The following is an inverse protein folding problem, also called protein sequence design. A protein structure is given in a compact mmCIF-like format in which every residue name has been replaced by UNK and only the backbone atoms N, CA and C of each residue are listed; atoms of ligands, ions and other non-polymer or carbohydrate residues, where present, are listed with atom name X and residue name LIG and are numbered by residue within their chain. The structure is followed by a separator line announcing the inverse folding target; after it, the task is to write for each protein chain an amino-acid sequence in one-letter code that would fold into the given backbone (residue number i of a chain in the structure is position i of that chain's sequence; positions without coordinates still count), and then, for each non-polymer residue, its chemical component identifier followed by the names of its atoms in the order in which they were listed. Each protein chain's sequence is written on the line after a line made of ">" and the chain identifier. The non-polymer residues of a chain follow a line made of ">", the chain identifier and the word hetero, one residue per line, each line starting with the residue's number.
data_IF_110058788472
#
_entry.id   IF_110058788472
#
_cell.length_a   1.000
_cell.length_b   1.000
_cell.length_c   1.000
_cell.angle_alpha   90.00
_cell.angle_beta   90.00
_cell.angle_gamma   90.00
#
_symmetry.space_group_name_H-M   'P 1'
#
loop_
_entity.id
_entity.type
_entity.pdbx_description
1 polymer ?
#
# COMPACT_ATOMS: atom_id res chain seq x y z
N UNK A 1 5.97 -32.74 -6.25
CA UNK A 1 6.00 -32.82 -4.92
C UNK A 1 6.92 -32.18 -4.59
N UNK A 2 8.12 -31.90 -4.96
CA UNK A 2 9.19 -30.87 -4.78
C UNK A 2 8.66 -29.27 -4.58
N UNK A 3 7.80 -29.04 -5.19
CA UNK A 3 7.26 -27.33 -5.22
C UNK A 3 6.47 -27.35 -4.22
N UNK A 4 5.69 -27.92 -3.40
CA UNK A 4 4.84 -27.46 -2.36
C UNK A 4 5.60 -27.24 -1.39
N UNK A 5 6.89 -28.13 -1.33
CA UNK A 5 7.23 -28.31 0.41
C UNK A 5 9.00 -27.04 0.14
N UNK A 6 9.01 -26.33 -1.23
CA UNK A 6 9.64 -25.13 -0.71
C UNK A 6 8.71 -23.89 -0.56
N UNK A 7 7.59 -23.86 -1.65
CA UNK A 7 6.57 -22.57 -1.30
C UNK A 7 6.01 -22.69 0.25
N UNK A 8 5.99 -24.19 0.94
CA UNK A 8 5.32 -24.18 2.26
C UNK A 8 6.11 -23.17 3.21
N UNK A 9 7.54 -23.27 2.89
CA UNK A 9 8.83 -23.02 3.81
C UNK A 9 9.19 -21.33 3.68
N UNK A 10 9.43 -21.08 2.28
CA UNK A 10 8.77 -19.37 1.99
C UNK A 10 7.07 -18.90 2.81
N UNK A 11 6.25 -19.51 2.62
CA UNK A 11 4.88 -18.91 3.13
C UNK A 11 4.89 -19.14 4.49
N UNK A 12 5.95 -20.08 5.31
CA UNK A 12 6.19 -20.04 7.04
C UNK A 12 7.44 -19.12 7.30
N UNK A 13 8.54 -18.55 6.49
CA UNK A 13 8.96 -17.60 6.31
C UNK A 13 8.39 -16.26 6.85
N UNK A 14 7.76 -16.34 5.77
CA UNK A 14 7.06 -14.98 5.31
C UNK A 14 6.02 -14.11 6.58
N UNK A 15 5.63 -15.51 7.19
CA UNK A 15 4.31 -15.21 8.53
C UNK A 15 5.41 -15.26 9.45
N UNK A 16 5.89 -15.97 10.16
CA UNK A 16 7.17 -15.26 10.67
C UNK A 16 7.74 -13.83 10.67
N UNK A 17 7.91 -13.76 9.84
CA UNK A 17 8.58 -12.17 9.55
C UNK A 17 7.60 -11.11 10.00
N UNK A 18 6.34 -11.33 9.08
CA UNK A 18 4.84 -10.60 9.34
C UNK A 18 4.90 -10.65 10.88
N UNK A 19 4.58 -11.69 11.59
CA UNK A 19 4.53 -11.34 12.96
C UNK A 19 5.37 -10.12 13.60
N UNK A 20 7.12 -10.83 13.58
CA UNK A 20 7.74 -10.39 13.83
C UNK A 20 7.73 -8.62 14.04
N UNK A 21 7.42 -8.00 12.71
CA UNK A 21 7.15 -6.49 12.43
C UNK A 21 5.87 -6.23 12.95
N UNK A 22 4.88 -6.81 13.17
CA UNK A 22 3.36 -6.58 13.63
C UNK A 22 3.58 -5.87 15.46
N UNK A 23 4.37 -7.37 15.89
CA UNK A 23 4.53 -7.45 17.05
C UNK A 23 5.51 -6.04 17.82
N UNK A 24 6.56 -5.70 16.50
CA UNK A 24 7.26 -4.45 16.88
C UNK A 24 6.57 -3.23 16.70
N UNK A 25 5.38 -3.33 15.83
CA UNK A 25 4.57 -2.15 15.64
C UNK A 25 3.91 -1.82 16.84
N UNK A 26 3.17 -2.77 17.57
CA UNK A 26 2.52 -2.98 19.06
C UNK A 26 2.93 -2.58 19.98
N UNK A 27 4.33 -3.27 19.84
CA UNK A 27 5.20 -3.21 21.18
C UNK A 27 5.65 -1.68 21.59
N UNK A 28 5.65 -0.62 20.47
CA UNK A 28 5.99 1.10 19.49
C UNK A 28 5.25 1.79 19.46
N UNK A 29 3.88 1.33 19.39
CA UNK A 29 2.81 2.04 18.43
C UNK A 29 2.42 3.54 19.08
N UNK A 30 2.73 3.36 20.49
CA UNK A 30 2.17 4.92 21.52
C UNK A 30 3.42 5.82 20.47
N UNK A 31 4.62 5.64 21.00
CA UNK A 31 5.62 6.32 19.87
C UNK A 31 5.66 6.61 18.70
N UNK A 32 5.11 5.54 17.98
CA UNK A 32 5.18 5.78 16.33
C UNK A 32 3.62 6.55 16.03
N UNK A 33 2.79 6.40 16.80
CA UNK A 33 1.49 7.14 16.84
C UNK A 33 2.10 8.69 16.83
N UNK A 34 2.48 9.17 17.57
CA UNK A 34 3.36 10.12 18.44
C UNK A 34 4.37 11.30 17.27
N UNK A 35 5.22 10.24 16.92
CA UNK A 35 6.08 10.98 16.47
C UNK A 35 6.91 10.65 14.91
N UNK A 36 6.15 9.43 14.38
CA UNK A 36 6.62 8.80 13.03
C UNK A 36 5.79 9.05 11.90
N UNK A 37 6.16 9.90 10.78
CA UNK A 37 5.95 10.69 9.67
C UNK A 37 5.54 9.65 8.67
N UNK A 38 5.04 10.13 7.68
CA UNK A 38 4.61 8.97 6.33
C UNK A 38 5.99 8.43 5.96
N UNK A 39 7.43 9.39 5.67
CA UNK A 39 8.26 8.48 5.02
C UNK A 39 8.96 7.25 6.17
N UNK A 40 8.75 7.36 7.73
CA UNK A 40 9.60 6.81 8.30
C UNK A 40 8.29 5.24 8.17
N UNK A 41 7.26 5.31 8.07
CA UNK A 41 5.78 4.71 8.35
C UNK A 41 6.39 3.73 6.82
N UNK A 42 6.63 4.10 5.40
CA UNK A 42 7.02 3.45 4.58
C UNK A 42 8.10 2.41 4.76
N UNK A 43 9.05 2.99 5.21
CA UNK A 43 10.85 2.58 5.30
C UNK A 43 10.95 1.43 6.18
N UNK A 44 10.10 1.61 7.58
CA UNK A 44 10.52 0.49 8.65
C UNK A 44 9.13 -0.52 8.32
N UNK A 45 7.90 -0.02 8.09
CA UNK A 45 6.69 -1.15 7.96
C UNK A 45 6.30 -1.59 6.52
N UNK A 46 5.81 -0.45 5.77
CA UNK A 46 5.08 -0.73 4.57
C UNK A 46 5.94 -1.41 3.31
N UNK A 47 6.93 -1.21 3.21
CA UNK A 47 8.12 -1.79 2.11
C UNK A 47 8.85 -3.12 2.66
N UNK A 48 8.82 -3.04 4.06
CA UNK A 48 8.98 -4.68 4.37
C UNK A 48 7.55 -5.43 3.89
N UNK A 49 6.71 -4.93 4.39
CA UNK A 49 5.74 -5.80 4.15
C UNK A 49 5.46 -6.06 2.42
N UNK A 50 5.42 -5.23 1.84
CA UNK A 50 5.05 -5.16 0.29
C UNK A 50 6.35 -6.42 -0.29
N UNK A 51 7.64 -6.24 0.83
CA UNK A 51 8.91 -7.28 0.15
C UNK A 51 8.42 -8.47 0.31
N UNK A 52 8.06 -9.19 1.44
CA UNK A 52 7.29 -10.06 2.03
C UNK A 52 6.03 -10.56 1.52
N UNK A 53 5.49 -10.18 1.08
CA UNK A 53 4.71 -10.50 -0.57
C UNK A 53 4.92 -10.75 -1.54
N UNK A 54 6.23 -10.69 -2.21
CA UNK A 54 7.21 -10.73 -3.44
C UNK A 54 7.43 -9.72 -4.24
N UNK A 55 7.03 -8.79 -3.47
CA UNK A 55 7.51 -6.95 -4.48
C UNK A 55 8.72 -7.12 -4.50
N UNK A 56 9.48 -6.57 -5.45
CA UNK A 56 10.88 -5.98 -5.66
C UNK A 56 10.67 -4.32 -5.55
N UNK A 57 10.65 -4.11 -3.87
CA UNK A 57 10.51 -2.70 -3.60
C UNK A 57 11.40 -1.57 -4.22
N UNK A 58 13.06 -2.33 -3.83
CA UNK A 58 14.25 -1.66 -4.01
C UNK A 58 14.71 -1.66 -5.62
N UNK A 59 14.42 -2.62 -6.00
CA UNK A 59 14.48 -3.10 -7.92
C UNK A 59 16.19 -4.09 -7.29
N UNK A 60 16.62 -4.54 -6.79
CA UNK A 60 17.03 -5.53 -6.39
C UNK A 60 17.13 -6.76 -7.83
N UNK A 61 16.32 -6.71 -8.90
CA UNK A 61 16.57 -7.72 -9.53
C UNK A 61 17.19 -6.74 -10.89
N UNK A 62 17.30 -5.56 -10.60
CA UNK A 62 17.84 -4.62 -11.17
C UNK A 62 17.40 -4.38 -13.03
N UNK A 63 15.86 -4.59 -12.32
CA UNK A 63 15.07 -4.17 -14.20
C UNK A 63 15.24 -2.76 -14.20
N UNK A 64 15.59 -1.99 -15.91
CA UNK A 64 15.50 -0.82 -15.76
C UNK A 64 14.06 -0.47 -15.47
N UNK A 65 14.40 1.49 -15.33
CA UNK A 65 12.85 2.19 -15.00
C UNK A 65 11.89 1.90 -15.74
N UNK A 66 11.37 1.44 -16.60
CA UNK A 66 10.71 1.06 -17.93
C UNK A 66 9.80 0.11 -17.24
N UNK A 67 10.71 -0.79 -16.46
CA UNK A 67 10.38 -2.58 -16.20
C UNK A 67 10.30 -2.98 -14.41
N UNK A 68 10.65 -1.58 -14.01
CA UNK A 68 10.47 -1.98 -12.41
C UNK A 68 9.25 -2.10 -12.07
N UNK A 69 8.95 -3.41 -10.91
CA UNK A 69 8.25 -3.83 -9.89
C UNK A 69 7.11 -2.32 -9.50
N UNK A 70 7.96 -1.87 -8.84
CA UNK A 70 7.79 -0.78 -7.66
C UNK A 70 8.16 0.38 -8.25
N UNK A 71 7.36 2.10 -8.30
CA UNK A 71 7.98 2.86 -8.87
C UNK A 71 7.56 4.23 -7.05
N UNK A 72 8.20 4.53 -6.82
CA UNK A 72 7.92 5.19 -5.66
C UNK A 72 7.24 6.88 -6.44
N UNK A 73 6.15 7.71 -5.85
CA UNK A 73 5.88 8.66 -6.48
C UNK A 73 5.64 9.26 -7.91
N UNK A 74 5.04 7.96 -8.49
CA UNK A 74 4.72 7.85 -10.05
C UNK A 74 3.78 8.79 -10.62
N UNK A 75 3.95 9.81 -11.36
CA UNK A 75 3.15 10.88 -11.54
C UNK A 75 1.76 10.63 -12.60
N UNK A 76 0.82 11.32 -11.92
CA UNK A 76 -0.12 11.14 -12.23
C UNK A 76 -1.04 12.68 -12.72
N UNK A 77 -1.38 13.26 -13.55
CA UNK A 77 -2.02 14.33 -13.88
C UNK A 77 -3.64 14.53 -13.57
N UNK A 78 -4.16 15.35 -12.11
CA UNK A 78 -5.04 15.39 -12.24
C UNK A 78 -5.75 16.46 -11.64
N UNK A 79 -6.84 16.91 -12.48
CA UNK A 79 -7.70 18.16 -13.05
C UNK A 79 -6.60 19.31 -13.36
N UNK A 80 -5.63 18.52 -14.51
CA UNK A 80 -4.57 20.03 -14.85
C UNK A 80 -3.24 20.03 -13.66
N UNK A 81 -2.95 19.24 -12.85
CA UNK A 81 -2.25 19.19 -11.75
C UNK A 81 -1.57 17.69 -11.82
N UNK A 82 -0.23 17.99 -11.84
CA UNK A 82 1.08 16.91 -11.67
C UNK A 82 0.85 16.40 -10.14
N UNK A 83 0.36 15.47 -9.70
CA UNK A 83 0.04 14.69 -8.21
C UNK A 83 0.92 13.19 -8.53
N UNK A 84 1.41 12.83 -7.17
CA UNK A 84 2.29 11.00 -7.41
C UNK A 84 1.31 10.34 -5.94
N UNK A 85 0.87 9.13 -6.51
CA UNK A 85 0.68 8.38 -5.30
C UNK A 85 1.85 8.09 -4.59
N UNK A 86 1.90 7.55 -3.74
CA UNK A 86 3.22 7.12 -3.23
C UNK A 86 3.95 5.73 -3.78
N UNK A 87 3.03 4.97 -4.29
CA UNK A 87 3.87 3.80 -4.97
C UNK A 87 3.11 3.40 -6.38
N UNK A 88 3.42 3.41 -7.16
CA UNK A 88 2.56 2.15 -8.10
C UNK A 88 3.62 1.02 -8.91
N UNK A 89 2.26 -0.26 -8.69
CA UNK A 89 2.63 -1.42 -8.65
C UNK A 89 2.67 -1.95 -10.02
N UNK A 90 3.22 -2.55 -10.61
CA UNK A 90 3.62 -2.51 -12.36
C UNK A 90 4.22 -4.19 -12.13
N UNK A 91 3.52 -5.00 -13.52
CA UNK A 91 4.36 -6.04 -14.06
C UNK A 91 4.30 -5.60 -15.59
N UNK A 92 5.40 -6.47 -16.02
CA UNK A 92 5.61 -6.24 -17.44
C UNK A 92 5.80 -4.28 -17.34
N UNK A 93 6.08 -3.78 -16.58
CA UNK A 93 6.25 -2.47 -17.30
C UNK A 93 4.34 -1.59 -17.09
N UNK A 94 3.28 -2.44 -16.95
CA UNK A 94 2.10 -1.87 -16.80
C UNK A 94 1.74 -1.52 -15.33
N UNK A 95 1.25 -0.12 -14.70
CA UNK A 95 0.17 -0.19 -13.72
C UNK A 95 -0.91 -1.36 -13.50
N UNK A 96 -0.46 -1.88 -12.40
CA UNK A 96 -1.79 -2.81 -11.76
C UNK A 96 -2.47 -1.94 -10.74
N UNK A 97 -1.88 -1.70 -9.77
CA UNK A 97 -2.68 -0.94 -8.43
C UNK A 97 -1.36 0.59 -8.12
N UNK A 98 -1.92 1.68 -7.39
CA UNK A 98 -1.53 2.38 -6.44
C UNK A 98 -1.60 1.76 -4.90
N UNK A 99 -0.61 2.25 -4.60
CA UNK A 99 -0.55 2.32 -2.83
C UNK A 99 -0.06 3.59 -2.48
N UNK A 100 -1.07 4.14 -1.33
CA UNK A 100 -1.00 6.12 -1.18
C UNK A 100 -0.60 5.40 0.59
N UNK A 101 0.35 5.51 1.09
CA UNK A 101 0.87 5.37 2.84
C UNK A 101 0.21 6.55 3.20
N UNK A 102 -0.18 6.25 5.09
CA UNK A 102 -0.08 7.23 5.59
C UNK A 102 0.57 6.77 7.29
N UNK A 103 0.70 7.76 7.79
CA UNK A 103 1.13 8.11 9.26
C UNK A 103 0.31 7.17 10.10
N UNK A 104 0.86 6.20 10.99
CA UNK A 104 -0.07 5.82 12.11
C UNK A 104 -1.04 6.84 12.79
N UNK A 105 -0.72 7.92 12.88
CA UNK A 105 -1.87 8.77 13.26
C UNK A 105 -3.00 9.05 13.26
N UNK A 106 -3.11 8.81 11.79
CA UNK A 106 -4.18 8.95 10.78
C UNK A 106 -5.21 7.55 10.78
N UNK A 107 -6.48 7.84 10.54
CA UNK A 107 -7.79 6.70 11.18
C UNK A 107 -7.82 6.67 9.47
N UNK A 108 -7.56 5.27 8.88
CA UNK A 108 -7.75 5.38 7.50
C UNK A 108 -9.26 4.99 7.48
N UNK A 109 -9.90 3.86 8.47
CA UNK A 109 -10.79 4.00 8.43
C UNK A 109 -12.36 4.76 8.16
N UNK A 110 -12.11 6.00 9.16
CA UNK A 110 -12.72 6.99 9.37
C UNK A 110 -12.70 8.22 8.67
N UNK A 111 -11.66 8.47 7.96
CA UNK A 111 -10.97 9.98 7.58
C UNK A 111 -11.30 10.17 5.76
N UNK A 112 -11.87 10.48 5.54
CA UNK A 112 -12.51 10.95 4.29
C UNK A 112 -11.36 10.94 2.84
N UNK A 113 -10.39 11.96 3.49
CA UNK A 113 -9.40 12.44 2.74
C UNK A 113 -8.42 12.01 1.91
N UNK A 114 -7.81 10.80 2.78
CA UNK A 114 -7.01 9.72 2.58
C UNK A 114 -7.54 8.80 1.24
N UNK A 115 -8.76 8.36 1.77
CA UNK A 115 -9.66 7.54 0.82
C UNK A 115 -9.96 8.49 -0.39
N UNK A 116 -10.80 9.74 -0.69
CA UNK A 116 -10.89 9.98 -1.76
C UNK A 116 -9.61 10.06 -2.21
N UNK A 117 -8.47 10.54 -2.07
CA UNK A 117 -7.26 10.73 -2.78
C UNK A 117 -6.46 9.42 -3.63
N UNK A 118 -6.95 8.41 -2.46
CA UNK A 118 -6.02 7.12 -3.46
C UNK A 118 -7.31 6.96 -4.42
N UNK A 119 -8.64 6.85 -4.12
CA UNK A 119 -9.37 6.63 -5.18
C UNK A 119 -9.53 7.70 -6.36
N UNK A 120 -9.32 8.64 -6.22
CA UNK A 120 -8.84 9.75 -7.37
C UNK A 120 -7.51 9.63 -8.36
N UNK A 121 -6.91 8.90 -7.23
CA UNK A 121 -5.34 8.52 -8.45
C UNK A 121 -5.51 7.29 -9.20
N UNK A 122 -6.17 5.78 -8.53
CA UNK A 122 -6.68 4.87 -9.46
C UNK A 122 -7.56 5.13 -10.25
N UNK A 123 -8.71 6.09 -9.94
CA UNK A 123 -9.26 6.60 -11.06
C UNK A 123 -9.54 7.62 -12.19
N UNK A 124 -8.50 8.30 -12.07
CA UNK A 124 -7.89 8.97 -13.26
C UNK A 124 -6.55 7.89 -13.72
N UNK A 125 -5.91 7.14 -13.26
CA UNK A 125 -5.60 6.31 -14.31
C UNK A 125 -5.75 4.79 -14.77
N UNK A 126 -7.03 4.83 -14.31
CA UNK A 126 -8.00 4.29 -14.85
C UNK A 126 -7.35 2.45 -14.67
N UNK A 127 -7.41 2.75 -13.00
CA UNK A 127 -6.75 1.20 -12.48
C UNK A 127 -8.61 0.59 -12.00
N UNK A 128 -8.46 -0.56 -11.31
CA UNK A 128 -9.16 -1.33 -11.21
C UNK A 128 -9.39 -1.34 -9.35
N UNK A 129 -7.97 -0.93 -8.81
CA UNK A 129 -7.95 -1.06 -7.39
C UNK A 129 -6.85 0.15 -6.96
N UNK A 130 -6.94 0.41 -5.88
CA UNK A 130 -5.82 0.86 -5.10
C UNK A 130 -6.10 0.50 -3.52
N UNK A 131 -4.56 0.76 -3.18
CA UNK A 131 -4.66 0.61 -1.56
C UNK A 131 -4.42 1.84 -0.91
N UNK A 132 -5.06 1.75 0.40
CA UNK A 132 -4.93 2.78 1.30
C UNK A 132 -4.26 2.12 2.65
N UNK A 133 -2.46 2.14 3.45
CA UNK A 133 -2.62 1.66 4.59
C UNK A 133 -1.79 2.56 5.13
N UNK A 134 -1.71 2.62 6.45
CA UNK A 134 -0.69 3.07 7.73
C UNK A 134 0.65 2.10 8.38
N UNK A 135 0.43 0.43 7.44
CA UNK A 135 0.65 -0.85 7.67
C UNK A 135 -0.36 -1.30 9.27
N UNK A 136 -0.98 -0.40 10.27
CA UNK A 136 -2.12 -1.58 11.06
C UNK A 136 -3.06 -1.50 10.06
N UNK A 137 -3.32 -0.90 9.41
CA UNK A 137 -4.74 -0.77 9.14
C UNK A 137 -4.74 -0.56 7.23
N UNK A 138 -5.85 -1.35 6.78
CA UNK A 138 -5.44 -1.79 5.63
C UNK A 138 -6.62 -1.69 4.50
N UNK A 139 -7.06 -1.14 3.34
CA UNK A 139 -7.91 -0.69 3.02
C UNK A 139 -7.88 -0.96 1.48
N UNK A 140 -8.38 -2.10 0.71
CA UNK A 140 -9.04 -1.62 -1.11
C UNK A 140 -10.19 -1.29 -1.14
N UNK A 141 -9.96 -0.10 -2.68
CA UNK A 141 -10.51 0.58 -3.08
C UNK A 141 -11.02 0.43 -4.31
N UNK A 142 -12.35 -0.12 -4.92
CA UNK A 142 -12.71 0.13 -6.35
C UNK A 142 -12.65 1.54 -7.10
N UNK A 143 -11.48 1.54 -7.69
CA UNK A 143 -11.45 2.66 -8.32
C UNK A 143 -11.64 2.82 -9.75
N UNK A 144 -12.81 1.79 -10.31
CA UNK A 144 -13.49 2.21 -11.44
C UNK A 144 -14.46 3.39 -10.90
N UNK A 145 -14.80 3.27 -9.61
CA UNK A 145 -16.28 4.17 -9.02
C UNK A 145 -15.55 5.14 -9.09
N UNK A 146 -16.38 6.08 -10.09
CA UNK A 146 -15.69 7.47 -9.74
C UNK A 146 -15.83 8.15 -8.26
N UNK A 147 -15.22 9.06 -7.71
CA UNK A 147 -15.07 9.71 -6.64
C UNK A 147 -15.57 10.91 -6.75
N UNK A 148 -16.60 10.79 -5.33
CA UNK A 148 -17.20 12.22 -5.38
C UNK A 148 -16.80 13.10 -3.77
N UNK A 149 -16.84 14.08 -3.17
CA UNK A 149 -16.00 15.00 -2.06
C UNK A 149 -17.58 14.75 -1.46
N UNK A 150 -18.37 14.58 -1.52
CA UNK A 150 -19.55 13.96 -0.43
C UNK A 150 -20.14 12.80 -0.50
N UNK A 151 -18.47 12.02 -1.04
CA UNK A 151 -18.47 10.45 -0.56
C UNK A 151 -18.25 9.91 0.74
N UNK A 152 -18.65 8.95 1.69
CA UNK A 152 -18.59 8.71 2.73
C UNK A 152 -16.89 7.89 2.44
N UNK A 153 -16.03 7.67 3.74
CA UNK A 153 -14.96 7.11 3.63
C UNK A 153 -15.16 5.26 3.66
N UNK A 154 -16.25 5.17 3.47
CA UNK A 154 -15.83 3.49 3.51
C UNK A 154 -16.94 3.34 1.88
N UNK A 155 -16.97 4.61 1.18
CA UNK A 155 -17.43 4.35 -0.52
C UNK A 155 -16.27 3.65 -1.62
N UNK A 156 -17.02 2.60 -2.13
CA UNK A 156 -16.02 1.95 -2.77
C UNK A 156 -14.90 0.82 -2.32
N UNK A 157 -15.17 0.77 -0.92
CA UNK A 157 -13.84 0.36 -0.24
C UNK A 157 -14.49 -1.18 -0.03
N UNK A 158 -13.82 -2.02 -0.89
CA UNK A 158 -14.36 -3.76 -1.13
C UNK A 158 -13.63 -4.47 0.09
N UNK A 159 -12.40 -4.28 0.37
CA UNK A 159 -11.88 -4.82 1.97
C UNK A 159 -11.47 -3.96 2.79
N UNK A 160 -11.32 -4.28 3.80
CA UNK A 160 -10.92 -3.34 4.83
C UNK A 160 -10.36 -4.89 6.27
N UNK A 161 -8.97 -4.35 6.83
CA UNK A 161 -8.54 -5.12 8.07
C UNK A 161 -7.56 -4.67 8.70
N UNK A 162 -7.47 -4.65 9.90
CA UNK A 162 -6.36 -4.47 10.76
C UNK A 162 -5.16 -5.79 10.65
N UNK A 163 -3.81 -5.64 11.36
CA UNK A 163 -3.23 -6.37 10.83
C UNK A 163 -3.11 -7.66 12.22
N UNK A 164 -4.42 -7.65 13.00
CA UNK A 164 -4.91 -8.17 13.90
C UNK A 164 -5.91 -9.30 13.53
N UNK A 165 -6.58 -8.93 12.47
CA UNK A 165 -7.59 -9.69 11.98
C UNK A 165 -6.82 -10.79 10.69
#
# INVERSE_FOLDING_TARGET
>A
MKQSAAQNKDETFAMTQLTELTTLFERNKKQYTSVYDEANTRTDFIDKFFELLGWDIRNEQGYSEQYREVVREDKVTIGGKVKAPDYAFRIGGLRKFFVEAKKPSVNIKDELEPAFQVRRYGYTAKLPLCILTDFEEFAVYDTRIKPSPSDKPSAARIFYCTFDE
#
